data_IF_953821365163
#
_entry.id   IF_953821365163
#
_cell.length_a   1.000
_cell.length_b   1.000
_cell.length_c   1.000
_cell.angle_alpha   90.00
_cell.angle_beta   90.00
_cell.angle_gamma   90.00
#
_symmetry.space_group_name_H-M   'P 1'
#
loop_
_entity.id
_entity.type
_entity.pdbx_description
1 polymer ?
#
# COMPACT_ATOMS: atom_id res chain seq x y z
N UNK A 1 -6.00 -14.93 19.97
CA UNK A 1 -6.33 -14.32 19.45
C UNK A 1 -5.91 -13.84 19.21
N UNK A 2 -6.19 -13.64 18.99
CA UNK A 2 -6.28 -13.52 17.96
C UNK A 2 -5.87 -13.28 17.58
N UNK A 3 -6.24 -13.21 17.56
CA UNK A 3 -6.59 -12.75 16.45
C UNK A 3 -6.59 -12.48 15.86
N UNK A 4 -7.11 -13.15 15.58
CA UNK A 4 -7.04 -12.63 15.05
C UNK A 4 -7.77 -12.42 14.69
N UNK A 5 -7.89 -11.92 15.01
CA UNK A 5 -8.21 -11.43 14.25
C UNK A 5 -7.82 -10.77 13.72
N UNK A 6 -7.95 -11.16 13.35
CA UNK A 6 -7.90 -10.76 12.72
C UNK A 6 -8.51 -10.32 12.33
N UNK A 7 -8.01 -9.86 12.69
CA UNK A 7 -9.10 -9.62 11.52
C UNK A 7 -9.15 -9.08 10.94
N UNK A 8 -9.19 -8.53 9.97
CA UNK A 8 -9.47 -6.94 8.67
C UNK A 8 -8.43 -7.45 7.74
N UNK A 9 -8.40 -6.27 6.77
CA UNK A 9 -7.97 -6.35 5.27
C UNK A 9 -6.08 -6.40 6.02
N UNK A 10 -5.65 -7.30 5.55
CA UNK A 10 -4.21 -7.74 5.51
C UNK A 10 -3.53 -6.26 4.91
N UNK A 11 -2.29 -5.47 5.56
CA UNK A 11 -1.64 -4.55 4.92
C UNK A 11 0.09 -5.11 5.90
N UNK A 12 0.96 -4.75 4.94
CA UNK A 12 1.93 -5.21 5.23
C UNK A 12 2.42 -3.90 6.10
N UNK A 13 3.04 -3.75 7.66
CA UNK A 13 3.30 -2.87 8.07
C UNK A 13 4.76 -2.14 7.75
N UNK A 14 5.52 -2.53 7.32
CA UNK A 14 6.25 -1.87 6.71
C UNK A 14 6.05 -1.06 6.12
N UNK A 15 4.72 -1.44 5.47
CA UNK A 15 4.17 -0.01 4.51
C UNK A 15 3.56 0.83 5.18
N UNK A 16 2.75 0.34 5.69
CA UNK A 16 1.68 1.26 6.91
C UNK A 16 3.03 2.38 7.77
N UNK A 17 3.86 1.70 7.67
CA UNK A 17 4.90 3.02 8.97
C UNK A 17 5.40 3.57 7.64
N UNK A 18 5.89 3.65 6.39
CA UNK A 18 6.06 4.16 5.41
C UNK A 18 5.05 5.47 5.21
N UNK A 19 3.76 4.84 5.05
CA UNK A 19 3.23 5.82 4.47
C UNK A 19 2.50 6.82 5.46
N UNK A 20 2.29 6.36 6.96
CA UNK A 20 2.19 6.83 8.23
C UNK A 20 3.18 8.18 7.93
N UNK A 21 4.55 7.97 8.10
CA UNK A 21 5.56 8.70 8.19
C UNK A 21 5.71 9.81 6.88
N UNK A 22 5.50 9.33 5.79
CA UNK A 22 5.18 10.31 4.54
C UNK A 22 3.94 11.48 5.02
N UNK A 23 2.18 11.13 5.54
CA UNK A 23 1.89 11.53 5.74
C UNK A 23 1.92 12.72 7.05
N UNK A 24 2.63 12.00 8.02
CA UNK A 24 3.55 12.99 9.06
C UNK A 24 4.22 13.80 8.77
N UNK A 25 4.93 13.75 7.42
CA UNK A 25 5.86 15.07 7.69
C UNK A 25 5.57 15.60 5.80
N UNK A 26 4.27 15.10 5.35
CA UNK A 26 3.84 16.04 4.18
C UNK A 26 4.31 15.56 2.49
N UNK A 27 5.20 14.78 2.95
CA UNK A 27 6.08 14.31 1.86
C UNK A 27 5.28 13.39 1.18
N UNK A 28 5.45 13.43 -0.49
CA UNK A 28 4.58 12.41 -1.67
C UNK A 28 5.91 11.93 -1.90
N UNK A 29 6.57 11.63 -1.28
CA UNK A 29 7.96 10.31 -2.62
C UNK A 29 7.30 9.24 -2.48
N UNK A 30 7.77 8.90 -3.87
CA UNK A 30 7.72 7.15 -4.26
C UNK A 30 7.82 6.53 -2.68
N UNK A 31 6.76 5.51 -2.15
CA UNK A 31 7.13 4.36 -1.14
C UNK A 31 7.11 3.14 -2.10
N UNK A 32 8.12 2.34 -1.81
CA UNK A 32 8.47 1.47 -2.54
C UNK A 32 8.04 0.01 -1.41
N UNK A 33 7.12 -0.78 -1.79
CA UNK A 33 7.02 -2.21 -1.30
C UNK A 33 6.86 -3.53 -2.42
N UNK A 34 7.27 -4.19 -1.51
CA UNK A 34 6.97 -5.76 -1.92
C UNK A 34 5.33 -6.50 -1.75
N UNK A 35 4.84 -5.57 -1.25
CA UNK A 35 3.79 -6.44 -0.78
C UNK A 35 2.75 -6.34 -1.78
N UNK A 36 2.13 -7.26 -2.75
CA UNK A 36 1.17 -7.07 -3.36
C UNK A 36 -0.31 -7.42 -2.98
N UNK A 37 0.16 -7.83 -1.71
CA UNK A 37 -1.36 -8.80 -0.41
C UNK A 37 -2.04 -7.05 0.03
N UNK A 38 -1.30 -6.03 0.35
CA UNK A 38 -1.33 -5.31 0.64
C UNK A 38 -2.80 -4.62 0.41
N UNK A 39 -4.00 -4.21 1.45
CA UNK A 39 -5.08 -3.43 0.78
C UNK A 39 -4.56 -2.47 0.81
N UNK A 40 -5.37 -1.19 0.48
CA UNK A 40 -5.18 0.03 0.11
C UNK A 40 -6.21 0.18 1.11
N UNK A 41 -5.62 1.33 2.22
CA UNK A 41 -6.45 1.82 3.22
C UNK A 41 -6.30 4.00 2.37
N UNK A 42 -7.41 3.99 3.24
CA UNK A 42 -7.52 5.24 3.19
C UNK A 42 -6.68 6.31 3.31
N UNK A 43 -5.62 6.19 4.30
CA UNK A 43 -4.17 7.20 4.45
C UNK A 43 -3.77 7.02 2.86
N UNK A 44 -3.65 5.86 2.03
CA UNK A 44 -2.95 5.62 1.37
C UNK A 44 -3.17 6.57 0.23
N UNK A 45 -4.54 7.32 -0.20
CA UNK A 45 -5.10 7.92 -0.92
C UNK A 45 -4.02 9.30 -1.22
N UNK A 46 -3.73 9.29 -2.22
CA UNK A 46 -2.68 10.83 -3.06
C UNK A 46 -1.59 10.30 -3.30
N UNK A 47 -0.76 9.20 -2.68
CA UNK A 47 0.41 8.80 -2.73
C UNK A 47 0.42 7.79 -3.72
N UNK A 48 1.81 8.27 -4.37
CA UNK A 48 2.15 6.84 -5.25
C UNK A 48 3.05 5.61 -4.59
N UNK A 49 2.73 4.34 -5.17
CA UNK A 49 3.62 3.13 -4.62
C UNK A 49 3.78 2.52 -5.57
N UNK A 50 5.05 2.23 -5.15
CA UNK A 50 5.95 1.28 -6.34
C UNK A 50 6.16 0.21 -5.92
N UNK A 51 5.24 -1.02 -5.93
CA UNK A 51 5.27 -2.60 -6.03
C UNK A 51 5.51 -2.92 -6.85
N UNK A 52 6.59 -3.59 -6.07
CA UNK A 52 7.27 -4.96 -6.97
C UNK A 52 6.48 -5.91 -7.47
N UNK A 53 6.88 -6.33 -8.97
CA UNK A 53 5.87 -7.06 -9.67
C UNK A 53 6.23 -8.51 -9.86
N UNK A 54 7.40 -8.84 -9.10
CA UNK A 54 8.60 -9.88 -9.61
C UNK A 54 9.90 -9.45 -10.38
N UNK A 55 10.06 -8.82 -11.21
CA UNK A 55 10.73 -7.77 -11.99
C UNK A 55 11.26 -7.00 -11.65
N UNK A 56 10.46 -5.88 -11.29
CA UNK A 56 10.65 -3.80 -11.20
C UNK A 56 9.36 -3.44 -9.86
N UNK A 57 9.87 -2.23 -9.46
CA UNK A 57 8.62 -1.42 -8.93
C UNK A 57 8.37 -0.79 -9.94
N UNK A 58 6.44 -1.22 -9.53
CA UNK A 58 5.43 -0.48 -10.58
C UNK A 58 4.96 0.58 -10.25
N UNK A 59 5.00 1.89 -10.32
CA UNK A 59 4.24 2.99 -9.73
C UNK A 59 2.83 2.86 -9.91
N UNK A 60 2.05 2.84 -8.47
CA UNK A 60 0.88 3.01 -8.32
C UNK A 60 0.38 4.19 -7.82
N UNK A 61 -0.37 4.99 -8.39
CA UNK A 61 -1.10 6.28 -8.32
C UNK A 61 -1.98 6.07 -7.31
N UNK A 62 -2.36 5.93 -5.76
CA UNK A 62 -3.67 5.48 -5.33
C UNK A 62 -4.67 6.63 -5.41
N UNK A 63 -5.66 6.35 -5.67
CA UNK A 63 -6.93 7.12 -6.03
C UNK A 63 -7.88 6.55 -4.84
N UNK A 64 -8.87 7.00 -4.77
CA UNK A 64 -10.23 6.61 -3.56
C UNK A 64 -10.67 5.59 -4.19
N UNK A 65 -11.21 5.45 -5.53
CA UNK A 65 -11.59 4.27 -5.88
C UNK A 65 -10.83 3.18 -5.55
N UNK A 66 -9.67 3.33 -5.31
CA UNK A 66 -8.90 2.08 -4.72
C UNK A 66 -8.64 1.42 -3.67
N UNK A 67 -9.77 2.20 -2.55
CA UNK A 67 -9.55 1.84 -1.64
C UNK A 67 -10.35 0.80 -0.99
N UNK A 68 -9.80 -0.14 -0.51
CA UNK A 68 -10.61 -1.70 0.04
C UNK A 68 -10.05 -2.82 -1.23
N UNK A 69 -9.12 -2.43 -2.44
CA UNK A 69 -8.75 -3.07 -3.12
C UNK A 69 -7.08 -3.55 -2.83
N UNK A 70 -6.68 -4.29 -3.49
CA UNK A 70 -4.78 -5.01 -3.07
C UNK A 70 -4.04 -4.10 -3.72
N UNK A 71 -2.78 -3.76 -3.68
CA UNK A 71 -1.98 -3.23 -4.42
C UNK A 71 -1.87 -4.58 -6.19
N UNK A 72 -1.64 -5.26 -5.83
CA UNK A 72 -1.41 -6.45 -6.81
C UNK A 72 -2.30 -6.08 -7.33
N UNK A 73 -3.88 -6.00 -7.64
CA UNK A 73 -5.14 -5.94 -8.51
C UNK A 73 -4.54 -4.69 -10.06
N UNK A 74 -3.20 -3.46 -9.36
CA UNK A 74 -3.40 -2.47 -10.16
C UNK A 74 -1.35 -2.62 -10.77
N UNK A 75 -1.12 -3.97 -10.60
CA UNK A 75 0.11 -4.26 -11.15
C UNK A 75 -0.03 -5.45 -12.22
N UNK A 76 0.10 -4.75 -13.27
CA UNK A 76 0.45 -5.76 -14.63
C UNK A 76 1.34 -7.09 -14.29
N UNK A 77 1.18 -7.83 -14.90
CA UNK A 77 2.43 -8.61 -14.84
C UNK A 77 2.58 -9.49 -16.02
#
# INVERSE_FOLDING_TARGET
>A
MSRSLKKGPFADESLLKKVDAANASGDKTVIKTWSRRSTIFPSFVGHTIAVHDGRKHVPVYVTEDMVGHKLGEFVAR
#
